data_IF_956205150129
#
_entry.id   IF_956205150129
#
_cell.length_a   1.000
_cell.length_b   1.000
_cell.length_c   1.000
_cell.angle_alpha   90.00
_cell.angle_beta   90.00
_cell.angle_gamma   90.00
#
_symmetry.space_group_name_H-M   'P 1'
#
loop_
_entity.id
_entity.type
_entity.pdbx_description
1 polymer ?
#
# COMPACT_ATOMS: atom_id res chain seq x y z
N UNK A 1 -26.61 -9.78 -12.61
CA UNK A 1 -25.32 -9.03 -12.95
C UNK A 1 -25.01 -7.90 -12.84
N UNK A 2 -25.62 -6.64 -13.10
CA UNK A 2 -25.01 -5.34 -12.84
C UNK A 2 -24.97 -5.24 -11.00
N UNK A 3 -26.19 -5.61 -10.36
CA UNK A 3 -26.10 -5.36 -8.22
C UNK A 3 -24.25 -6.35 -7.81
N UNK A 4 -24.09 -7.72 -8.75
CA UNK A 4 -22.50 -8.33 -8.34
C UNK A 4 -21.64 -7.18 -8.67
N UNK A 5 -21.83 -6.72 -10.03
CA UNK A 5 -20.85 -5.64 -10.37
C UNK A 5 -20.54 -4.37 -9.37
N UNK A 6 -21.51 -4.01 -9.03
CA UNK A 6 -21.79 -2.48 -8.07
C UNK A 6 -21.41 -3.31 -6.25
N UNK A 7 -21.50 -4.59 -6.37
CA UNK A 7 -21.52 -4.82 -4.85
C UNK A 7 -20.48 -4.73 -4.32
N UNK A 8 -19.12 -3.87 -4.35
CA UNK A 8 -18.07 -3.37 -4.11
C UNK A 8 -17.64 -2.01 -4.66
N UNK A 9 -18.86 -1.40 -4.94
CA UNK A 9 -18.31 0.19 -4.87
C UNK A 9 -18.71 1.11 -3.87
N UNK A 10 -18.99 2.00 -3.31
CA UNK A 10 -18.90 2.77 -2.62
C UNK A 10 -20.04 3.57 -2.62
N UNK A 11 -20.24 3.59 -4.11
CA UNK A 11 -21.53 4.57 -4.37
C UNK A 11 -22.84 3.66 -5.71
N UNK A 12 -23.17 2.60 -4.68
CA UNK A 12 -23.78 2.11 -5.59
C UNK A 12 -24.72 2.68 -6.65
N UNK A 13 -25.72 3.58 -6.24
CA UNK A 13 -27.14 3.89 -6.85
C UNK A 13 -26.17 4.64 -8.22
N UNK A 14 -25.10 5.32 -8.04
CA UNK A 14 -24.13 6.07 -9.22
C UNK A 14 -23.77 4.51 -10.07
N UNK A 15 -23.80 3.28 -9.51
CA UNK A 15 -22.94 2.39 -10.08
C UNK A 15 -24.42 1.66 -10.70
N UNK A 16 -25.27 0.98 -10.12
CA UNK A 16 -26.43 0.47 -10.44
C UNK A 16 -27.30 0.83 -11.79
N UNK A 17 -27.30 2.50 -11.95
CA UNK A 17 -28.44 3.36 -12.49
C UNK A 17 -27.40 3.07 -13.96
N UNK A 18 -26.25 3.59 -14.27
CA UNK A 18 -25.78 3.72 -15.06
C UNK A 18 -25.54 1.99 -15.45
N UNK A 19 -25.24 1.28 -15.50
CA UNK A 19 -25.56 0.23 -16.17
C UNK A 19 -26.33 -0.83 -16.41
N UNK A 20 -27.40 -0.41 -15.50
CA UNK A 20 -28.72 -1.36 -15.94
C UNK A 20 -29.35 -0.10 -17.13
N UNK A 21 -29.29 0.89 -17.97
CA UNK A 21 -29.50 1.26 -18.62
C UNK A 21 -28.51 0.85 -19.70
N UNK A 22 -27.52 1.07 -19.51
CA UNK A 22 -26.42 0.13 -20.98
C UNK A 22 -26.62 -1.15 -21.37
N UNK A 23 -27.48 -1.91 -20.03
CA UNK A 23 -27.93 -2.94 -20.72
C UNK A 23 -29.08 -3.06 -21.36
N UNK A 24 -29.68 -2.44 -20.91
CA UNK A 24 -30.86 -2.11 -21.78
C UNK A 24 -30.56 -1.23 -23.56
N UNK A 25 -29.65 -0.67 -23.41
CA UNK A 25 -29.49 -0.12 -25.04
C UNK A 25 -28.77 -1.38 -25.48
N UNK A 26 -27.57 -2.28 -25.04
CA UNK A 26 -26.81 -3.10 -25.51
C UNK A 26 -26.81 -4.59 -24.81
N UNK A 27 -28.12 -5.44 -25.03
CA UNK A 27 -28.46 -6.99 -24.25
C UNK A 27 -27.08 -7.66 -24.46
N UNK A 28 -26.45 -7.36 -25.37
CA UNK A 28 -24.75 -7.95 -25.44
C UNK A 28 -23.78 -8.29 -24.51
N UNK A 29 -24.12 -7.36 -23.62
CA UNK A 29 -22.67 -6.66 -22.70
C UNK A 29 -23.20 -7.57 -21.73
N UNK A 30 -22.79 -8.33 -21.66
CA UNK A 30 -22.69 -10.10 -20.41
C UNK A 30 -21.80 -10.33 -20.26
N UNK A 31 -20.21 -10.17 -20.74
CA UNK A 31 -19.15 -9.97 -19.76
C UNK A 31 -18.74 -8.78 -18.92
N UNK A 32 -17.85 -9.48 -17.73
CA UNK A 32 -17.44 -8.39 -16.70
C UNK A 32 -16.32 -7.54 -17.09
N UNK A 33 -15.91 -7.60 -18.67
CA UNK A 33 -15.08 -6.59 -19.09
C UNK A 33 -15.65 -5.42 -19.80
N UNK A 34 -16.72 -5.94 -20.36
CA UNK A 34 -17.17 -4.85 -21.05
C UNK A 34 -18.38 -3.89 -20.36
N UNK A 35 -18.81 -4.52 -19.12
CA UNK A 35 -19.66 -4.11 -18.35
C UNK A 35 -18.31 -2.71 -17.11
N UNK A 36 -17.10 -3.29 -17.07
CA UNK A 36 -16.22 -2.18 -16.56
C UNK A 36 -15.47 -1.38 -17.68
N UNK A 37 -15.65 -1.46 -19.00
CA UNK A 37 -15.51 -0.56 -20.07
C UNK A 37 -16.66 0.20 -20.56
N UNK A 38 -17.86 -0.20 -20.07
CA UNK A 38 -18.92 1.16 -20.37
C UNK A 38 -18.94 1.72 -19.06
N UNK A 39 -18.69 1.37 -17.97
CA UNK A 39 -18.50 2.03 -16.52
C UNK A 39 -17.63 2.87 -16.76
N UNK A 40 -16.05 2.67 -17.25
CA UNK A 40 -14.90 3.75 -17.24
C UNK A 40 -15.10 4.96 -18.52
N UNK A 41 -16.03 4.28 -19.30
CA UNK A 41 -16.98 5.44 -20.07
C UNK A 41 -17.73 6.05 -19.69
N UNK A 42 -19.26 5.79 -19.28
CA UNK A 42 -19.60 7.08 -18.28
C UNK A 42 -18.78 7.67 -17.18
N UNK A 43 -17.62 7.22 -16.92
CA UNK A 43 -17.01 8.22 -15.46
C UNK A 43 -16.12 9.17 -16.78
N UNK A 44 -15.92 8.75 -17.98
CA UNK A 44 -15.39 10.13 -18.88
C UNK A 44 -16.24 10.69 -19.35
N UNK A 45 -17.43 10.80 -19.34
CA UNK A 45 -18.17 11.44 -19.54
C UNK A 45 -18.92 12.43 -18.67
N UNK A 46 -19.14 12.27 -17.07
CA UNK A 46 -19.15 12.70 -16.05
C UNK A 46 -18.27 13.85 -15.84
N UNK A 47 -16.72 13.04 -16.05
CA UNK A 47 -15.15 14.53 -15.58
C UNK A 47 -15.47 15.30 -16.70
N UNK A 48 -15.60 14.73 -18.21
CA UNK A 48 -15.96 15.99 -19.33
C UNK A 48 -17.03 17.24 -18.90
N UNK A 49 -18.31 15.98 -18.20
CA UNK A 49 -19.28 17.52 -18.05
C UNK A 49 -18.97 18.30 -16.67
N UNK A 50 -18.34 17.94 -16.21
CA UNK A 50 -17.83 18.75 -14.87
C UNK A 50 -16.69 19.45 -15.18
N UNK A 51 -15.53 19.01 -16.18
CA UNK A 51 -14.87 20.12 -16.96
C UNK A 51 -15.66 21.33 -18.01
N UNK A 52 -16.39 20.97 -18.00
CA UNK A 52 -17.25 21.55 -19.21
C UNK A 52 -18.15 22.62 -18.57
N UNK A 53 -18.56 22.72 -17.35
CA UNK A 53 -19.57 23.45 -16.37
C UNK A 53 -18.08 23.92 -15.96
N UNK A 54 -17.10 24.35 -15.95
CA UNK A 54 -16.27 24.97 -15.31
C UNK A 54 -16.05 26.26 -16.79
N UNK A 55 -15.35 25.85 -17.79
CA UNK A 55 -15.57 26.29 -18.66
C UNK A 55 -16.69 28.45 -18.72
N UNK A 56 -18.10 27.16 -17.85
CA UNK A 56 -18.97 28.24 -18.07
C UNK A 56 -18.90 29.62 -16.52
N UNK A 57 -18.13 29.47 -15.55
CA UNK A 57 -17.72 30.15 -14.35
C UNK A 57 -16.93 31.13 -14.83
N UNK A 58 -17.24 32.23 -13.90
CA UNK A 58 -16.67 33.55 -13.64
C UNK A 58 -15.30 33.43 -13.11
N UNK A 59 -14.05 33.89 -13.12
CA UNK A 59 -12.72 33.67 -12.20
C UNK A 59 -12.53 35.39 -12.12
N UNK A 60 -12.94 36.34 -10.98
CA UNK A 60 -12.26 37.52 -10.79
C UNK A 60 -11.16 37.68 -11.03
N UNK A 61 -10.17 36.70 -9.93
CA UNK A 61 -8.73 37.48 -9.76
C UNK A 61 -8.08 36.68 -11.08
N UNK A 62 -7.00 37.38 -10.83
CA UNK A 62 -5.68 36.89 -11.76
C UNK A 62 -5.04 35.53 -11.35
N UNK A 63 -5.42 35.42 -9.94
CA UNK A 63 -4.80 33.86 -9.13
C UNK A 63 -6.17 32.98 -9.21
N UNK A 64 -7.26 33.34 -9.40
CA UNK A 64 -8.31 32.60 -10.07
C UNK A 64 -7.76 31.94 -11.82
N UNK A 65 -7.75 33.03 -12.42
CA UNK A 65 -7.23 32.78 -13.84
C UNK A 65 -6.32 32.04 -14.06
N UNK A 66 -5.29 32.26 -13.20
CA UNK A 66 -3.91 31.72 -13.52
C UNK A 66 -4.51 29.74 -12.79
N UNK A 67 -5.13 29.68 -11.99
CA UNK A 67 -5.65 28.57 -11.30
C UNK A 67 -6.44 27.42 -12.34
N UNK A 68 -7.11 28.27 -13.30
CA UNK A 68 -8.15 27.71 -14.20
C UNK A 68 -7.60 27.10 -15.00
N UNK A 69 -6.55 28.27 -15.76
CA UNK A 69 -5.64 27.83 -16.93
C UNK A 69 -4.54 26.52 -16.80
N UNK A 70 -4.09 26.37 -15.17
CA UNK A 70 -3.16 25.11 -14.77
C UNK A 70 -4.30 23.57 -14.44
N UNK A 71 -5.75 24.42 -13.84
CA UNK A 71 -7.05 23.10 -14.03
C UNK A 71 -7.29 22.87 -15.27
N UNK A 72 -7.38 23.93 -16.61
CA UNK A 72 -7.58 23.05 -18.09
C UNK A 72 -6.51 21.95 -18.37
N UNK A 73 -5.52 22.13 -17.92
CA UNK A 73 -3.91 21.38 -18.42
C UNK A 73 -4.34 20.16 -17.40
N UNK A 74 -4.20 20.24 -16.27
CA UNK A 74 -5.06 18.81 -15.54
C UNK A 74 -5.92 17.99 -16.00
N UNK A 75 -6.74 18.73 -16.82
CA UNK A 75 -8.11 18.09 -17.42
C UNK A 75 -7.85 17.51 -18.62
N UNK A 76 -6.69 17.92 -19.28
CA UNK A 76 -6.52 17.28 -20.60
C UNK A 76 -5.67 15.64 -20.14
N UNK A 77 -4.51 16.02 -18.97
CA UNK A 77 -3.77 14.74 -18.23
C UNK A 77 -4.73 13.69 -17.77
N UNK A 78 -5.55 14.59 -17.23
CA UNK A 78 -7.06 13.08 -16.97
C UNK A 78 -8.15 12.83 -17.96
N UNK A 79 -8.45 13.10 -19.17
CA UNK A 79 -8.77 12.87 -20.09
C UNK A 79 -7.86 11.47 -20.69
N UNK A 80 -6.50 11.48 -21.40
CA UNK A 80 -5.57 11.20 -22.03
C UNK A 80 -5.55 9.58 -20.52
N UNK A 81 -5.34 9.87 -19.11
CA UNK A 81 -5.55 8.85 -18.75
C UNK A 81 -6.64 7.84 -18.16
N UNK A 82 -7.88 8.48 -18.82
CA UNK A 82 -8.96 7.82 -18.66
C UNK A 82 -9.61 7.13 -20.34
N UNK A 83 -9.06 7.83 -21.24
CA UNK A 83 -8.97 7.31 -22.24
C UNK A 83 -7.94 6.05 -22.97
N UNK A 84 -6.90 6.01 -21.96
CA UNK A 84 -5.79 5.01 -21.88
C UNK A 84 -6.41 3.51 -21.55
N UNK A 85 -7.05 3.98 -20.21
CA UNK A 85 -8.02 3.36 -19.84
C UNK A 85 -8.69 2.27 -20.47
N UNK A 86 -9.65 3.01 -21.35
CA UNK A 86 -10.74 2.56 -21.89
C UNK A 86 -10.32 1.62 -23.18
N UNK A 87 -8.93 2.20 -23.65
CA UNK A 87 -8.53 1.84 -25.02
C UNK A 87 -7.74 0.49 -24.97
N UNK A 88 -6.95 0.43 -23.47
CA UNK A 88 -6.22 -1.01 -22.98
C UNK A 88 -7.36 -1.56 -22.35
N UNK A 89 -8.49 -1.15 -21.72
CA UNK A 89 -9.59 -2.44 -21.53
C UNK A 89 -9.98 -3.43 -22.72
N UNK A 90 -10.11 -2.30 -23.87
CA UNK A 90 -10.66 -2.55 -25.26
C UNK A 90 -9.97 -3.87 -25.66
N UNK A 91 -8.78 -4.07 -25.29
CA UNK A 91 -6.98 -4.87 -26.02
C UNK A 91 -7.17 -5.99 -25.08
N UNK A 92 -7.49 -5.98 -24.17
CA UNK A 92 -6.78 -6.84 -23.05
C UNK A 92 -7.92 -7.81 -22.75
N UNK A 93 -7.37 -9.15 -23.05
CA UNK A 93 -7.98 -10.22 -22.92
C UNK A 93 -8.43 -10.35 -21.02
N UNK A 94 -9.61 -10.91 -20.73
CA UNK A 94 -9.75 -11.08 -19.64
C UNK A 94 -8.96 -12.54 -18.76
N UNK A 95 -8.04 -13.15 -19.53
CA UNK A 95 -7.39 -13.87 -18.51
C UNK A 95 -5.69 -12.90 -18.33
N UNK A 96 -5.60 -11.74 -18.79
CA UNK A 96 -4.42 -10.98 -19.02
C UNK A 96 -4.65 -9.69 -18.12
N UNK A 97 -6.14 -9.35 -17.83
CA UNK A 97 -6.52 -7.78 -17.30
C UNK A 97 -5.68 -8.12 -15.84
N UNK A 98 -5.48 -9.00 -14.98
CA UNK A 98 -4.48 -8.56 -13.97
C UNK A 98 -3.27 -8.95 -14.01
N UNK A 99 -2.64 -8.23 -15.23
CA UNK A 99 -1.35 -7.70 -15.21
C UNK A 99 -1.39 -6.19 -15.52
N UNK A 100 -2.71 -5.82 -15.96
CA UNK A 100 -2.29 -4.90 -16.50
C UNK A 100 -3.55 -3.32 -15.57
N UNK A 101 -3.53 -4.37 -14.36
CA UNK A 101 -4.71 -3.76 -13.26
C UNK A 101 -3.71 -2.97 -12.71
N UNK A 102 -1.96 -3.05 -12.36
CA UNK A 102 -1.34 -1.62 -11.82
C UNK A 102 -1.38 -0.46 -12.83
N UNK A 103 -1.12 -0.40 -13.89
CA UNK A 103 -1.71 0.84 -14.91
C UNK A 103 -3.06 1.40 -14.81
N UNK A 104 -3.95 0.15 -14.94
CA UNK A 104 -5.45 0.89 -15.09
C UNK A 104 -5.78 1.58 -13.29
N UNK A 105 -5.28 1.07 -12.32
CA UNK A 105 -5.14 1.66 -11.15
C UNK A 105 -4.51 2.88 -10.88
N UNK A 106 -3.79 3.13 -11.65
CA UNK A 106 -2.49 4.39 -11.67
C UNK A 106 -3.58 5.62 -12.53
N UNK A 107 -4.03 4.86 -13.62
CA UNK A 107 -4.50 6.23 -14.41
C UNK A 107 -5.94 7.01 -14.02
N UNK A 108 -6.99 5.76 -13.26
CA UNK A 108 -7.77 6.48 -12.81
C UNK A 108 -7.41 6.80 -11.62
N UNK A 109 -6.44 6.35 -10.77
CA UNK A 109 -6.16 7.24 -9.26
C UNK A 109 -5.73 8.38 -9.73
N UNK A 110 -4.68 8.74 -11.10
CA UNK A 110 -4.08 10.14 -11.48
C UNK A 110 -5.44 10.87 -11.67
N UNK A 111 -6.58 10.80 -11.99
CA UNK A 111 -8.12 11.24 -12.78
C UNK A 111 -8.55 11.68 -11.09
N UNK A 112 -8.38 11.11 -9.93
CA UNK A 112 -9.04 11.79 -8.87
C UNK A 112 -8.02 12.67 -8.68
N UNK A 113 -6.94 12.15 -8.58
CA UNK A 113 -6.15 13.58 -8.59
C UNK A 113 -6.08 14.71 -8.98
N UNK A 114 -6.20 14.46 -10.20
CA UNK A 114 -6.21 15.85 -11.10
C UNK A 114 -7.55 16.79 -10.49
N UNK A 115 -8.51 15.97 -10.69
CA UNK A 115 -9.33 16.94 -10.13
C UNK A 115 -9.16 17.67 -8.62
N UNK A 116 -8.59 16.88 -7.87
CA UNK A 116 -8.48 17.47 -6.61
C UNK A 116 -7.59 18.32 -6.65
N UNK A 117 -6.24 18.25 -7.77
CA UNK A 117 -5.28 19.60 -7.73
C UNK A 117 -6.18 20.17 -8.18
N UNK A 118 -6.72 20.54 -9.34
CA UNK A 118 -7.64 21.64 -9.60
C UNK A 118 -8.32 22.11 -8.82
N UNK A 119 -8.70 21.75 -7.92
CA UNK A 119 -9.25 22.34 -6.42
C UNK A 119 -8.42 22.74 -5.97
N UNK A 120 -7.60 22.59 -5.45
CA UNK A 120 -6.54 22.65 -4.79
C UNK A 120 -5.77 23.81 -5.06
N UNK A 121 -5.74 24.23 -6.68
CA UNK A 121 -4.85 25.66 -7.18
C UNK A 121 -5.40 26.55 -6.54
N UNK A 122 -6.94 26.58 -6.68
CA UNK A 122 -8.23 28.01 -6.42
C UNK A 122 -7.65 27.83 -4.39
N UNK A 123 -7.86 29.48 -4.94
CA UNK A 123 -7.85 30.21 -3.13
C UNK A 123 -9.03 29.98 -2.28
N UNK A 124 -8.84 29.76 -1.07
CA UNK A 124 -9.94 29.58 -0.19
C UNK A 124 -11.21 30.77 -0.61
N UNK A 125 -12.43 30.18 -0.78
CA UNK A 125 -13.98 30.97 -0.95
C UNK A 125 -14.93 30.12 -1.69
N UNK A 126 -15.78 30.78 -2.02
CA UNK A 126 -16.73 30.64 -2.91
C UNK A 126 -16.47 29.63 -3.95
N UNK A 127 -15.54 30.07 -4.67
CA UNK A 127 -15.25 29.67 -6.35
C UNK A 127 -14.69 28.12 -5.50
N UNK A 128 -14.07 28.01 -4.87
CA UNK A 128 -13.03 26.31 -4.38
C UNK A 128 -14.36 25.30 -4.22
N UNK A 129 -15.51 25.92 -2.93
CA UNK A 129 -16.19 25.23 -2.70
C UNK A 129 -17.43 24.76 -3.65
N UNK A 130 -17.70 25.53 -4.69
CA UNK A 130 -18.41 24.97 -5.94
C UNK A 130 -17.27 24.41 -7.28
N UNK A 131 -16.48 23.89 -7.10
CA UNK A 131 -15.23 23.28 -7.68
C UNK A 131 -15.29 22.48 -7.38
N UNK A 132 -15.02 22.22 -5.54
CA UNK A 132 -15.36 20.59 -5.12
C UNK A 132 -16.49 19.89 -5.04
N UNK A 133 -17.51 20.99 -4.81
CA UNK A 133 -19.11 20.30 -4.98
C UNK A 133 -19.40 19.60 -6.69
N UNK A 134 -18.73 20.61 -7.40
CA UNK A 134 -18.60 19.58 -8.85
C UNK A 134 -17.75 18.49 -9.12
N UNK A 135 -16.25 18.76 -8.56
CA UNK A 135 -15.82 17.79 -8.70
C UNK A 135 -15.99 16.36 -8.42
N UNK A 136 -16.65 16.54 -7.04
CA UNK A 136 -16.64 15.40 -5.99
C UNK A 136 -18.28 14.53 -6.75
N UNK A 137 -19.11 14.90 -7.63
CA UNK A 137 -19.69 14.16 -8.09
C UNK A 137 -19.35 13.28 -9.64
N UNK A 138 -18.15 13.21 -10.24
CA UNK A 138 -17.36 12.96 -11.29
C UNK A 138 -16.21 12.27 -10.59
N UNK A 139 -15.96 12.36 -9.29
CA UNK A 139 -14.71 11.73 -8.41
C UNK A 139 -15.87 10.53 -8.23
N UNK A 140 -16.69 9.89 -7.70
CA UNK A 140 -17.51 9.08 -7.36
C UNK A 140 -17.20 8.06 -8.49
N UNK A 141 -17.83 8.47 -9.81
CA UNK A 141 -17.76 7.85 -10.79
C UNK A 141 -16.64 7.01 -10.82
N UNK A 142 -15.84 7.50 -10.79
CA UNK A 142 -13.79 7.39 -11.22
C UNK A 142 -13.39 5.89 -10.04
N UNK A 143 -13.88 6.58 -8.96
CA UNK A 143 -13.92 5.53 -7.58
C UNK A 143 -14.58 4.65 -8.09
N UNK A 144 -16.22 4.30 -8.48
CA UNK A 144 -16.70 3.19 -8.66
C UNK A 144 -16.43 2.27 -9.44
N UNK A 145 -15.36 2.90 -10.48
CA UNK A 145 -14.39 2.60 -11.88
C UNK A 145 -13.01 1.45 -11.28
N UNK A 146 -12.78 2.32 -9.95
CA UNK A 146 -12.06 1.47 -9.65
C UNK A 146 -11.92 0.08 -8.41
N UNK A 147 -13.56 0.68 -7.96
CA UNK A 147 -13.69 -0.82 -7.51
C UNK A 147 -14.27 -2.11 -8.51
N UNK A 148 -14.96 -1.36 -9.35
CA UNK A 148 -15.50 -2.46 -10.36
C UNK A 148 -14.18 -3.31 -11.03
N UNK A 149 -13.00 -2.31 -11.43
CA UNK A 149 -11.92 -2.76 -11.66
C UNK A 149 -11.36 -3.68 -10.79
N UNK A 150 -11.48 -3.49 -9.36
CA UNK A 150 -10.98 -4.55 -8.68
C UNK A 150 -11.72 -5.25 -8.55
N UNK A 151 -13.37 -5.60 -8.25
CA UNK A 151 -13.91 -6.55 -8.16
C UNK A 151 -13.67 -7.50 -9.64
N UNK A 152 -13.71 -6.98 -10.71
CA UNK A 152 -13.83 -8.40 -12.14
C UNK A 152 -12.45 -8.35 -12.14
N UNK A 153 -10.98 -8.22 -11.31
CA UNK A 153 -10.11 -8.61 -11.31
C UNK A 153 -10.31 -9.97 -9.77
N UNK A 154 -10.94 -10.07 -8.70
CA UNK A 154 -11.27 -10.65 -8.08
C UNK A 154 -11.30 -12.59 -9.06
N UNK A 155 -10.07 -12.49 -9.54
CA UNK A 155 -9.50 -14.19 -9.26
C UNK A 155 -9.84 -14.09 -7.57
N UNK A 156 -10.28 -14.12 -6.73
CA UNK A 156 -10.56 -14.98 -5.36
C UNK A 156 -10.25 -16.31 -5.30
N UNK A 157 -8.80 -16.73 -5.22
CA UNK A 157 -8.43 -18.00 -5.08
C UNK A 157 -9.93 -18.98 -4.57
N UNK A 158 -10.26 -19.93 -4.78
CA UNK A 158 -11.74 -20.42 -4.74
C UNK A 158 -10.90 -20.91 -2.98
N UNK A 159 -11.60 -20.49 -1.72
CA UNK A 159 -11.45 -21.12 -0.80
C UNK A 159 -11.32 -22.38 -0.63
N UNK A 160 -10.75 -23.42 0.50
CA UNK A 160 -10.46 -24.49 0.71
C UNK A 160 -11.57 -24.48 1.99
N UNK A 161 -11.65 -22.97 2.51
CA UNK A 161 -12.36 -23.06 4.12
C UNK A 161 -12.49 -21.15 3.87
N UNK A 162 -13.95 -21.43 4.62
CA UNK A 162 -13.94 -19.90 4.84
C UNK A 162 -13.87 -19.84 6.52
N UNK A 163 -13.59 -18.23 6.84
CA UNK A 163 -13.70 -18.23 8.69
C UNK A 163 -14.57 -17.26 8.82
N UNK A 164 -15.64 -16.89 9.01
CA UNK A 164 -16.83 -16.21 9.33
C UNK A 164 -16.96 -15.86 11.13
N UNK A 165 -16.60 -14.90 11.74
CA UNK A 165 -17.51 -14.33 12.96
C UNK A 165 -18.92 -14.39 13.41
N UNK A 166 -19.35 -14.19 12.03
CA UNK A 166 -21.37 -14.55 12.59
C UNK A 166 -21.46 -15.70 12.33
N UNK A 167 -20.58 -16.69 12.18
CA UNK A 167 -21.01 -18.37 12.15
C UNK A 167 -21.24 -18.61 10.89
N UNK A 168 -21.52 -17.60 9.60
CA UNK A 168 -21.85 -17.65 8.24
C UNK A 168 -21.04 -19.03 7.26
N UNK A 169 -19.84 -19.22 7.99
CA UNK A 169 -18.74 -20.11 7.75
C UNK A 169 -18.25 -21.43 8.08
N UNK A 170 -17.37 -22.09 7.81
CA UNK A 170 -16.61 -23.45 8.50
C UNK A 170 -16.20 -23.18 9.76
N UNK A 171 -15.76 -21.82 9.69
CA UNK A 171 -15.35 -21.71 11.25
C UNK A 171 -15.25 -20.16 11.91
N UNK A 172 -15.51 -20.15 13.36
CA UNK A 172 -15.76 -19.08 13.94
C UNK A 172 -14.56 -17.83 13.95
N UNK A 173 -13.60 -18.57 14.14
CA UNK A 173 -12.17 -17.95 14.34
C UNK A 173 -11.29 -18.36 13.38
N UNK A 174 -9.83 -17.63 13.29
CA UNK A 174 -8.85 -18.11 12.52
C UNK A 174 -7.98 -19.44 13.12
N UNK A 175 -8.07 -19.41 14.34
CA UNK A 175 -7.00 -20.10 14.77
C UNK A 175 -7.23 -20.96 14.82
N UNK A 176 -9.10 -21.73 15.36
CA UNK A 176 -9.48 -22.81 14.98
C UNK A 176 -9.05 -23.43 13.47
N UNK A 177 -9.64 -22.45 12.67
CA UNK A 177 -9.66 -22.81 10.91
C UNK A 177 -8.12 -23.06 11.07
N UNK A 178 -7.24 -22.55 11.66
CA UNK A 178 -5.49 -23.02 11.76
C UNK A 178 -5.24 -24.42 11.91
N UNK A 179 -5.81 -24.77 13.49
CA UNK A 179 -5.96 -26.07 13.78
C UNK A 179 -6.58 -27.36 12.98
N UNK A 180 -8.01 -26.81 12.14
CA UNK A 180 -7.61 -27.81 11.18
C UNK A 180 -6.96 -28.32 10.06
N UNK A 181 -6.76 -27.19 9.83
CA UNK A 181 -5.95 -27.81 8.71
C UNK A 181 -4.67 -28.59 8.31
N UNK A 182 -5.19 -29.69 7.03
CA UNK A 182 -4.24 -30.90 7.17
C UNK A 182 -2.68 -30.83 6.95
N UNK A 183 -2.38 -31.50 7.98
CA UNK A 183 -0.79 -31.88 8.07
C UNK A 183 -0.12 -31.66 6.79
N UNK A 184 -0.64 -32.26 6.13
CA UNK A 184 -0.34 -32.97 4.78
C UNK A 184 -1.40 -32.83 3.54
N UNK A 185 -0.83 -31.34 2.34
CA UNK A 185 -1.71 -31.10 1.31
C UNK A 185 -1.22 -30.71 0.15
N UNK A 186 -1.58 -31.25 -0.96
CA UNK A 186 -0.84 -30.81 -2.08
C UNK A 186 -1.36 -29.85 -2.39
N UNK A 187 -0.33 -28.73 -2.81
CA UNK A 187 -0.86 -27.39 -4.08
C UNK A 187 -0.63 -26.26 -2.36
N UNK A 188 -1.65 -24.88 -2.58
CA UNK A 188 -2.14 -24.28 -1.78
C UNK A 188 -3.12 -24.23 -1.64
N UNK A 189 -2.95 -24.09 0.16
CA UNK A 189 -4.38 -24.33 0.67
C UNK A 189 -5.41 -22.91 1.29
N UNK A 190 -6.06 -22.32 0.67
CA UNK A 190 -6.65 -21.02 0.43
C UNK A 190 -7.95 -20.79 1.92
N UNK A 191 -7.66 -19.88 3.05
CA UNK A 191 -8.67 -19.28 4.00
C UNK A 191 -8.86 -18.28 3.53
N UNK A 192 -10.69 -18.01 3.05
CA UNK A 192 -11.22 -16.78 3.17
C UNK A 192 -11.42 -16.41 4.47
N UNK A 193 -11.47 -14.85 4.87
CA UNK A 193 -11.11 -14.50 6.30
C UNK A 193 -12.58 -13.26 5.49
N UNK A 194 -13.93 -13.69 6.28
CA UNK A 194 -14.91 -12.96 6.50
C UNK A 194 -14.34 -11.48 6.57
N UNK A 195 -15.18 -10.57 6.65
CA UNK A 195 -15.25 -9.08 7.21
C UNK A 195 -15.50 -9.19 8.64
N UNK A 196 -14.77 -8.75 9.38
CA UNK A 196 -14.91 -8.79 10.68
C UNK A 196 -13.36 -8.83 11.39
N UNK A 197 -13.49 -8.18 12.67
CA UNK A 197 -12.31 -7.97 13.91
C UNK A 197 -12.12 -8.66 14.72
N UNK A 198 -10.94 -10.11 14.40
CA UNK A 198 -10.74 -11.13 15.24
C UNK A 198 -9.38 -10.67 15.44
N UNK A 199 -9.97 -10.77 17.37
CA UNK A 199 -9.16 -10.56 18.14
C UNK A 199 -8.73 -11.71 18.86
N UNK A 200 -7.49 -11.89 18.55
CA UNK A 200 -6.82 -13.49 18.63
C UNK A 200 -5.07 -13.61 18.22
N UNK A 201 -4.56 -14.32 19.17
CA UNK A 201 -3.16 -14.22 18.41
C UNK A 201 -2.87 -15.20 17.67
N UNK A 202 -2.65 -15.12 16.44
CA UNK A 202 -2.77 -15.59 15.07
C UNK A 202 -1.41 -16.24 14.21
N UNK A 203 -1.17 -17.83 14.62
CA UNK A 203 0.10 -18.27 14.15
C UNK A 203 0.39 -19.42 13.10
N UNK A 204 0.97 -18.67 11.60
CA UNK A 204 0.70 -19.76 10.68
C UNK A 204 1.63 -20.55 10.93
N UNK A 205 1.95 -21.55 11.45
CA UNK A 205 3.44 -22.50 11.96
C UNK A 205 4.07 -22.63 10.60
N UNK A 206 5.48 -23.79 11.08
CA UNK A 206 6.61 -24.03 10.02
C UNK A 206 5.77 -25.36 9.21
N UNK A 207 5.08 -26.09 10.10
CA UNK A 207 4.18 -27.16 9.53
C UNK A 207 2.87 -26.52 8.26
N UNK A 208 2.99 -25.34 8.66
CA UNK A 208 1.69 -24.85 7.51
C UNK A 208 2.24 -24.26 5.94
N UNK A 209 2.45 -24.77 5.47
CA UNK A 209 3.40 -24.47 4.13
C UNK A 209 2.20 -24.12 3.00
N UNK A 210 2.97 -22.96 2.25
CA UNK A 210 1.45 -22.71 1.01
C UNK A 210 0.34 -21.98 1.28
N UNK A 211 0.36 -22.11 2.09
CA UNK A 211 -1.17 -21.46 3.01
C UNK A 211 -1.25 -19.78 2.30
N UNK A 212 -2.54 -19.33 1.60
CA UNK A 212 -3.18 -18.11 1.28
C UNK A 212 -4.30 -17.72 2.11
N UNK A 213 -4.16 -16.77 2.98
CA UNK A 213 -5.13 -16.16 3.10
C UNK A 213 -5.59 -14.87 2.71
N UNK A 214 -7.09 -14.56 2.67
CA UNK A 214 -7.39 -13.34 1.93
C UNK A 214 -9.07 -12.93 2.67
N UNK A 215 -9.13 -11.59 2.78
CA UNK A 215 -10.27 -10.98 3.71
C UNK A 215 -10.88 -10.31 2.03
N UNK A 216 -12.15 -9.65 2.73
CA UNK A 216 -13.00 -8.91 2.06
C UNK A 216 -12.66 -7.45 1.99
N UNK A 217 -11.38 -7.13 2.40
CA UNK A 217 -10.55 -5.81 2.49
C UNK A 217 -9.97 -5.95 3.66
N UNK A 218 -8.86 -4.80 3.42
CA UNK A 218 -7.49 -4.89 4.74
C UNK A 218 -8.15 -4.42 5.52
N UNK A 219 -9.29 -3.22 5.68
CA UNK A 219 -9.84 -2.46 6.62
C UNK A 219 -11.19 -3.14 6.93
N UNK A 220 -11.68 -4.46 6.70
CA UNK A 220 -12.99 -5.26 6.94
C UNK A 220 -12.41 -6.38 7.51
N UNK A 221 -11.56 -7.06 6.89
CA UNK A 221 -10.77 -8.91 7.64
C UNK A 221 -10.01 -8.10 8.80
N UNK A 222 -9.49 -8.13 9.94
CA UNK A 222 -8.56 -7.37 10.77
C UNK A 222 -8.48 -8.60 11.97
N UNK A 223 -6.91 -9.16 11.52
CA UNK A 223 -6.45 -9.49 13.18
C UNK A 223 -6.19 -8.80 14.15
N UNK A 224 -6.59 -8.44 15.29
CA UNK A 224 -6.05 -7.43 16.27
C UNK A 224 -5.66 -8.24 17.51
N UNK A 225 -4.84 -7.20 18.36
CA UNK A 225 -4.51 -7.90 19.76
C UNK A 225 -3.94 -6.47 20.23
N UNK A 226 -3.25 -6.48 21.56
CA UNK A 226 -2.77 -5.57 22.48
C UNK A 226 -1.77 -5.97 23.14
N UNK A 227 -0.76 -6.98 22.99
CA UNK A 227 0.22 -7.00 23.99
C UNK A 227 1.39 -6.16 23.38
N UNK A 228 2.23 -6.12 24.73
CA UNK A 228 3.46 -4.97 24.22
C UNK A 228 3.94 -5.37 25.34
N UNK A 229 5.50 -4.70 25.27
CA UNK A 229 6.74 -4.65 25.94
C UNK A 229 6.70 -3.92 27.16
N UNK A 230 5.36 -2.83 27.42
CA UNK A 230 5.55 -2.12 28.87
C UNK A 230 4.81 -2.82 29.97
N UNK A 231 3.37 -3.82 29.49
CA UNK A 231 3.26 -4.84 30.13
C UNK A 231 3.74 -6.30 30.33
N UNK A 232 5.17 -6.16 29.85
CA UNK A 232 5.89 -6.96 30.40
C UNK A 232 6.31 -8.28 29.55
N UNK A 233 5.44 -8.12 28.24
CA UNK A 233 5.58 -8.91 27.02
C UNK A 233 6.76 -8.51 26.19
N UNK A 234 7.32 -9.78 26.32
CA UNK A 234 9.35 -9.43 25.49
C UNK A 234 8.72 -9.18 23.78
N UNK A 235 9.14 -8.09 23.01
CA UNK A 235 8.45 -7.62 22.12
C UNK A 235 8.32 -8.88 21.10
N UNK A 236 9.35 -9.80 21.00
CA UNK A 236 9.26 -11.05 20.10
C UNK A 236 8.03 -11.91 19.72
N UNK A 237 6.88 -11.71 21.60
CA UNK A 237 5.84 -12.68 21.95
C UNK A 237 4.29 -11.26 21.64
N UNK A 238 5.01 -10.19 21.14
CA UNK A 238 3.93 -8.79 21.26
C UNK A 238 2.99 -9.43 19.98
N UNK A 239 3.23 -9.89 18.69
CA UNK A 239 3.30 -10.09 17.03
C UNK A 239 1.36 -10.47 17.65
N UNK A 240 0.58 -9.67 16.98
CA UNK A 240 -0.49 -10.50 16.99
C UNK A 240 -0.94 -11.32 16.03
N UNK A 241 0.06 -11.57 14.28
CA UNK A 241 0.09 -12.20 14.00
C UNK A 241 1.34 -12.77 13.99
N UNK A 242 1.44 -13.83 13.31
CA UNK A 242 2.44 -14.47 12.78
C UNK A 242 2.42 -15.82 11.96
N UNK A 243 3.40 -14.99 11.14
CA UNK A 243 3.94 -16.43 9.66
C UNK A 243 5.42 -16.70 10.21
N UNK A 244 5.41 -18.60 9.66
CA UNK A 244 6.46 -19.35 9.78
C UNK A 244 6.33 -20.09 8.50
N UNK A 245 5.17 -20.28 8.38
CA UNK A 245 5.44 -21.12 7.51
C UNK A 245 5.33 -20.76 5.41
N UNK A 246 6.78 -21.12 4.97
CA UNK A 246 7.15 -20.92 4.07
C UNK A 246 5.87 -20.65 2.69
N UNK A 247 6.14 -19.97 1.64
CA UNK A 247 5.35 -19.54 0.88
C UNK A 247 3.73 -19.21 0.96
N UNK A 248 3.84 -18.31 2.15
CA UNK A 248 2.66 -17.96 2.99
C UNK A 248 1.82 -16.34 1.93
N UNK A 249 1.13 -16.35 1.70
CA UNK A 249 0.53 -15.41 0.66
C UNK A 249 -0.59 -14.40 1.94
N UNK A 250 -0.85 -13.18 1.77
CA UNK A 250 -1.80 -12.90 2.76
C UNK A 250 -1.97 -11.76 1.68
N UNK A 251 -3.66 -11.57 1.52
CA UNK A 251 -4.06 -10.70 0.34
C UNK A 251 -5.02 -9.93 0.93
N UNK A 252 -5.55 -8.77 1.13
CA UNK A 252 -6.40 -7.82 1.83
C UNK A 252 -7.04 -8.50 3.11
N UNK A 253 -6.30 -8.34 3.71
CA UNK A 253 -6.16 -8.76 5.32
C UNK A 253 -5.31 -7.17 6.26
N UNK A 254 -6.16 -7.13 6.98
CA UNK A 254 -5.39 -5.97 7.96
C UNK A 254 -4.96 -6.83 9.49
N UNK A 255 -3.81 -6.15 9.94
CA UNK A 255 -3.38 -6.64 10.74
C UNK A 255 -2.65 -5.72 11.67
N UNK A 256 -3.09 -5.51 13.26
CA UNK A 256 -2.97 -4.62 14.27
C UNK A 256 -2.68 -4.68 15.51
N UNK A 257 -1.69 -3.97 15.98
CA UNK A 257 -1.62 -3.73 17.35
C UNK A 257 -2.66 -2.83 18.22
N UNK A 258 -3.00 -2.82 19.21
CA UNK A 258 -3.82 -1.70 19.57
C UNK A 258 -3.07 -1.48 21.15
N UNK A 259 -1.79 -1.55 21.41
CA UNK A 259 -1.28 -1.18 22.60
C UNK A 259 -1.69 0.25 22.72
N UNK A 260 -1.02 0.89 21.53
CA UNK A 260 -0.91 3.17 21.68
C UNK A 260 0.48 3.10 21.78
N UNK A 261 0.77 4.11 21.85
CA UNK A 261 2.18 4.82 21.67
C UNK A 261 3.36 4.51 22.75
N UNK A 262 2.32 4.32 24.09
CA UNK A 262 2.37 4.23 25.47
C UNK A 262 3.30 2.75 26.08
N UNK A 263 2.48 1.56 25.10
CA UNK A 263 3.10 0.10 25.52
C UNK A 263 4.39 -0.11 24.83
N UNK A 264 5.62 0.97 24.03
CA UNK A 264 6.60 1.09 23.58
C UNK A 264 6.41 -0.28 22.76
N UNK A 265 7.22 -1.27 22.47
CA UNK A 265 7.42 -2.43 21.63
C UNK A 265 6.10 -2.95 21.00
N UNK A 266 5.52 -3.23 20.34
CA UNK A 266 3.73 -3.64 19.66
C UNK A 266 3.66 -4.05 18.64
N UNK A 267 3.78 -5.52 18.37
CA UNK A 267 4.02 -5.68 16.76
C UNK A 267 2.45 -6.34 16.17
N UNK A 268 2.55 -6.23 14.93
CA UNK A 268 1.08 -6.40 14.34
C UNK A 268 0.94 -7.34 13.75
N UNK A 269 2.13 -7.47 13.25
CA UNK A 269 3.00 -8.79 12.26
C UNK A 269 4.35 -8.90 12.21
N UNK A 270 4.67 -10.34 12.56
CA UNK A 270 6.30 -10.55 12.68
C UNK A 270 6.00 -12.03 11.06
N UNK A 271 6.60 -11.74 10.71
CA UNK A 271 6.93 -12.51 9.33
C UNK A 271 8.37 -13.62 9.27
N UNK A 272 8.36 -14.84 9.62
CA UNK A 272 9.78 -15.23 9.49
C UNK A 272 9.59 -16.36 8.66
N UNK A 273 8.84 -16.67 7.08
CA UNK A 273 9.00 -17.03 6.00
C UNK A 273 9.52 -16.97 4.89
N UNK A 274 10.16 -17.79 4.52
CA UNK A 274 10.70 -17.58 2.85
C UNK A 274 9.07 -17.30 1.80
N UNK A 275 9.60 -16.27 1.16
CA UNK A 275 8.75 -16.39 0.05
C UNK A 275 7.41 -15.96 0.29
N UNK A 276 7.31 -15.07 1.31
CA UNK A 276 5.97 -14.88 2.22
C UNK A 276 5.55 -13.51 1.09
N UNK A 277 4.55 -13.34 0.70
CA UNK A 277 3.84 -11.82 -0.34
C UNK A 277 2.73 -11.69 0.75
N UNK A 278 2.44 -10.50 0.64
CA UNK A 278 1.34 -9.41 1.20
C UNK A 278 1.08 -8.48 0.14
N UNK A 279 0.08 -8.73 -0.51
CA UNK A 279 -0.97 -7.60 -1.43
C UNK A 279 -2.00 -7.12 -0.99
N UNK A 280 -2.07 -5.61 -1.15
CA UNK A 280 -3.46 -4.59 -0.47
C UNK A 280 -3.47 -5.13 0.81
N UNK A 281 -2.49 -5.56 1.74
CA UNK A 281 -2.72 -5.75 3.26
C UNK A 281 -2.24 -4.51 4.38
N UNK A 282 -2.97 -4.38 5.06
CA UNK A 282 -2.66 -3.65 6.48
C UNK A 282 -2.03 -3.48 7.56
N UNK A 283 -0.97 -2.90 7.91
CA UNK A 283 -0.52 -3.73 9.11
C UNK A 283 -0.45 -1.94 10.10
N UNK A 284 -1.24 -2.08 11.31
CA UNK A 284 -1.17 -0.98 11.81
C UNK A 284 -0.98 -1.02 13.32
N UNK A 285 0.20 -0.34 13.96
CA UNK A 285 0.48 -0.13 15.20
C UNK A 285 1.19 1.13 15.23
N UNK A 286 1.99 1.01 16.44
CA UNK A 286 2.17 2.48 16.94
C UNK A 286 4.42 1.92 17.15
N UNK A 287 4.99 1.92 17.81
CA UNK A 287 6.25 1.17 18.08
C UNK A 287 6.12 -0.04 17.48
N UNK A 288 7.48 -0.41 16.66
CA UNK A 288 7.43 -2.29 16.24
C UNK A 288 6.37 -2.62 15.21
N UNK A 289 5.45 -1.99 14.14
CA UNK A 289 4.63 -2.57 13.67
C UNK A 289 4.95 -3.84 12.81
N UNK A 290 5.61 -3.70 12.26
CA UNK A 290 5.76 -4.74 11.07
C UNK A 290 7.04 -5.57 11.25
N UNK A 291 7.24 -6.64 11.92
CA UNK A 291 8.71 -7.09 12.35
C UNK A 291 8.95 -8.20 11.01
N UNK A 292 9.06 -7.76 9.87
CA UNK A 292 10.28 -8.27 8.75
C UNK A 292 11.83 -9.59 9.32
N UNK A 293 11.26 -10.33 9.71
CA UNK A 293 12.06 -10.87 11.03
C UNK A 293 13.03 -11.88 9.98
N UNK A 294 12.58 -12.93 9.15
CA UNK A 294 13.63 -13.54 8.42
C UNK A 294 13.04 -14.22 6.78
N UNK A 295 14.00 -14.45 6.05
CA UNK A 295 13.69 -14.79 4.64
C UNK A 295 13.26 -13.59 3.59
N UNK A 296 12.82 -14.19 2.39
CA UNK A 296 12.44 -13.25 1.56
C UNK A 296 11.11 -12.75 1.25
N UNK A 297 10.82 -11.76 1.75
CA UNK A 297 9.19 -11.13 1.79
C UNK A 297 9.24 -9.97 0.55
N UNK A 298 8.15 -10.13 0.25
CA UNK A 298 7.08 -9.30 -0.81
C UNK A 298 6.24 -8.92 -0.34
N UNK A 299 6.48 -7.01 -0.10
CA UNK A 299 4.72 -6.07 -0.14
C UNK A 299 4.66 -5.57 -1.14
N UNK A 300 3.74 -5.56 -1.26
CA UNK A 300 2.77 -4.50 -3.22
C UNK A 300 1.22 -4.11 -2.60
N UNK A 301 1.39 -2.60 -2.90
CA UNK A 301 0.09 -1.74 -2.73
C UNK A 301 -0.32 -2.29 -0.73
N UNK A 302 0.49 -2.51 0.01
CA UNK A 302 0.15 -2.41 1.36
C UNK A 302 0.19 -0.86 1.66
N UNK A 303 -0.27 -0.94 2.82
CA UNK A 303 -0.64 0.24 4.16
C UNK A 303 -0.08 -0.31 5.26
N UNK A 304 1.18 0.38 5.78
CA UNK A 304 1.99 0.07 6.93
C UNK A 304 2.12 1.69 7.85
N UNK A 305 1.66 1.68 8.72
CA UNK A 305 1.40 2.51 9.95
C UNK A 305 1.99 2.42 11.22
N UNK A 306 3.09 3.04 11.86
CA UNK A 306 3.50 3.41 12.89
C UNK A 306 4.30 4.84 13.28
N UNK A 307 5.43 4.26 13.91
CA UNK A 307 6.18 5.37 14.57
C UNK A 307 7.09 5.36 15.22
N UNK A 308 7.86 4.42 15.73
CA UNK A 308 9.19 4.34 16.46
C UNK A 308 9.38 2.94 15.51
N UNK A 309 10.36 2.81 14.63
CA UNK A 309 11.26 1.53 14.12
C UNK A 309 10.08 0.53 13.17
N UNK A 310 9.13 1.40 12.66
CA UNK A 310 7.77 0.58 12.19
C UNK A 310 8.04 -0.42 11.44
N UNK A 311 9.31 -0.38 10.69
CA UNK A 311 9.32 -1.38 9.85
C UNK A 311 10.77 -1.83 10.10
N UNK A 312 11.07 -3.50 10.94
CA UNK A 312 12.13 -3.70 11.43
C UNK A 312 12.57 -5.29 11.47
N UNK A 313 13.84 -5.77 11.43
CA UNK A 313 14.20 -7.03 11.28
C UNK A 313 15.72 -7.22 11.39
N UNK A 314 15.90 -8.47 12.22
CA UNK A 314 17.07 -8.97 12.29
C UNK A 314 17.56 -9.76 11.39
N UNK A 315 19.31 -10.19 11.07
CA UNK A 315 19.23 -10.68 9.91
C UNK A 315 19.98 -12.12 10.33
N UNK A 316 19.17 -13.19 9.85
CA UNK A 316 19.59 -14.92 9.75
C UNK A 316 19.12 -14.97 8.82
N UNK A 317 20.31 -15.23 7.82
CA UNK A 317 20.17 -16.28 6.21
C UNK A 317 19.44 -15.41 5.13
N UNK A 318 19.95 -15.58 4.05
CA UNK A 318 19.10 -14.96 2.72
C UNK A 318 17.77 -14.12 3.01
N UNK A 319 17.80 -12.71 2.96
CA UNK A 319 16.73 -12.09 3.06
C UNK A 319 16.50 -10.79 2.31
N UNK A 320 15.77 -10.90 1.29
CA UNK A 320 15.51 -9.71 0.94
C UNK A 320 14.12 -9.12 0.97
N UNK A 321 13.88 -7.72 1.56
CA UNK A 321 12.52 -7.09 1.94
C UNK A 321 12.29 -5.84 0.84
N UNK A 322 11.59 -7.07 0.44
CA UNK A 322 11.17 -5.52 -1.07
C UNK A 322 9.37 -5.24 -0.69
N UNK A 323 9.50 -3.82 -0.53
CA UNK A 323 8.00 -2.67 -0.87
C UNK A 323 8.09 -2.44 -1.83
N UNK A 324 7.17 -2.59 -2.20
CA UNK A 324 6.62 -2.10 -3.92
C UNK A 324 5.38 -1.53 -3.71
N UNK A 325 5.18 -0.19 -4.25
CA UNK A 325 3.98 0.91 -4.40
C UNK A 325 3.07 0.57 -3.03
N UNK A 326 3.73 0.68 -2.45
CA UNK A 326 3.50 0.61 -0.82
C UNK A 326 3.07 2.17 -0.09
N UNK A 327 2.37 2.46 0.74
CA UNK A 327 2.13 3.63 1.13
C UNK A 327 2.17 3.54 2.85
N UNK A 328 3.66 4.24 3.53
CA UNK A 328 3.97 4.16 4.48
C UNK A 328 3.48 5.53 5.37
N UNK A 329 2.38 5.15 6.66
CA UNK A 329 1.86 6.56 7.57
C UNK A 329 2.84 6.55 8.25
N UNK A 330 3.51 7.64 8.91
CA UNK A 330 3.59 7.89 9.73
C UNK A 330 2.99 8.67 10.94
N UNK A 331 2.63 8.27 11.97
CA UNK A 331 1.95 8.66 13.34
C UNK A 331 2.33 9.58 14.32
N UNK A 332 1.60 10.71 14.48
CA UNK A 332 2.09 10.71 16.12
C UNK A 332 2.53 10.03 17.01
N UNK A 333 3.85 10.17 17.23
CA UNK A 333 3.98 9.60 18.32
C UNK A 333 4.16 10.15 19.94
N UNK A 334 4.74 9.81 20.99
CA UNK A 334 4.64 10.34 22.12
C UNK A 334 5.24 11.56 21.71
N UNK A 335 4.79 12.77 22.80
CA UNK A 335 5.63 13.86 22.62
C UNK A 335 7.40 14.24 22.33
N UNK A 336 7.85 13.35 23.58
CA UNK A 336 9.51 13.40 23.61
C UNK A 336 9.97 12.17 22.68
N UNK A 337 9.24 11.85 21.49
CA UNK A 337 9.77 10.52 20.89
C UNK A 337 10.29 11.12 19.11
N UNK A 338 10.76 10.45 18.09
CA UNK A 338 11.09 10.50 16.83
C UNK A 338 10.47 9.36 16.54
N UNK A 339 10.22 9.85 15.08
CA UNK A 339 9.81 8.73 13.83
C UNK A 339 10.71 7.98 13.23
N UNK A 340 11.20 6.80 13.16
CA UNK A 340 12.05 5.98 12.16
C UNK A 340 10.79 4.88 11.44
N UNK A 341 11.02 5.48 10.01
CA UNK A 341 10.49 4.58 8.75
C UNK A 341 11.14 3.01 8.98
N UNK A 342 12.12 2.81 9.32
CA UNK A 342 12.95 1.69 9.03
C UNK A 342 13.88 1.83 9.98
N UNK A 343 13.92 0.53 10.59
CA UNK A 343 15.09 0.09 11.63
C UNK A 343 15.83 -1.35 11.33
N UNK A 344 16.81 -1.39 10.30
CA UNK A 344 17.08 -2.90 9.64
C UNK A 344 18.47 -3.31 10.56
N UNK A 345 18.66 -4.52 10.45
CA UNK A 345 19.52 -5.31 11.51
C UNK A 345 20.15 -6.26 10.63
N UNK A 346 21.00 -5.94 9.59
CA UNK A 346 22.00 -6.89 9.05
C UNK A 346 23.56 -6.82 10.02
N UNK A 347 23.80 -7.52 10.54
CA UNK A 347 24.78 -8.08 11.60
C UNK A 347 26.41 -8.49 10.25
N UNK A 348 26.05 -8.71 9.73
CA UNK A 348 27.41 -9.85 8.40
C UNK A 348 27.44 -8.61 7.13
N UNK A 349 28.68 -8.30 6.16
CA UNK A 349 28.24 -7.47 5.11
C UNK A 349 27.99 -8.52 4.06
N UNK A 350 28.27 -9.81 4.53
CA UNK A 350 28.29 -11.04 3.49
C UNK A 350 26.75 -11.29 2.97
N UNK A 351 25.89 -10.79 4.46
CA UNK A 351 24.51 -11.18 4.16
C UNK A 351 23.84 -10.12 2.91
N UNK A 352 23.68 -10.81 1.88
CA UNK A 352 22.23 -10.27 1.12
C UNK A 352 21.22 -9.97 1.41
N UNK A 353 21.26 -9.04 2.66
CA UNK A 353 19.44 -8.89 3.18
C UNK A 353 19.91 -7.00 3.33
N UNK A 354 18.43 -6.77 2.90
CA UNK A 354 18.31 -5.13 3.51
C UNK A 354 17.25 -4.98 3.02
N UNK A 355 16.24 -3.75 2.97
CA UNK A 355 15.07 -2.97 3.39
C UNK A 355 14.91 -2.40 2.08
N UNK A 356 14.40 -2.51 0.83
CA UNK A 356 13.98 -1.54 -0.03
C UNK A 356 12.71 -1.43 -0.15
N UNK A 357 12.65 0.09 -0.31
CA UNK A 357 11.26 0.72 -0.68
C UNK A 357 11.35 1.74 -1.93
N UNK A 358 10.05 0.97 -2.64
CA UNK A 358 10.81 1.04 -4.11
C UNK A 358 9.14 1.71 -4.86
N UNK A 359 8.89 2.18 -5.46
CA UNK A 359 7.79 3.63 -5.42
C UNK A 359 6.22 3.48 -4.79
N UNK A 360 7.31 3.53 -3.69
CA UNK A 360 5.84 4.01 -2.39
C UNK A 360 6.34 5.66 -2.26
N UNK A 361 4.99 5.65 -1.18
CA UNK A 361 4.70 7.32 -0.66
C UNK A 361 4.95 7.12 0.85
N UNK A 362 5.80 7.69 1.21
CA UNK A 362 6.00 8.15 2.72
C UNK A 362 5.33 9.59 3.22
N UNK A 363 4.70 9.25 3.93
CA UNK A 363 3.16 10.43 4.30
C UNK A 363 3.21 10.50 5.86
N UNK A 364 2.87 11.81 6.44
CA UNK A 364 2.31 12.11 7.40
C UNK A 364 0.87 11.21 7.91
N UNK A 365 0.70 10.72 8.96
CA UNK A 365 -0.95 11.24 9.61
C UNK A 365 -0.95 12.61 9.64
N UNK A 366 -2.39 12.57 9.53
CA UNK A 366 -2.91 14.49 9.75
C UNK A 366 -2.47 14.71 11.27
N UNK A 367 -2.57 13.59 12.13
CA UNK A 367 -2.08 14.22 13.35
C UNK A 367 -0.93 14.31 13.77
N UNK A 368 0.07 14.11 12.65
CA UNK A 368 1.78 14.68 12.71
C UNK A 368 1.91 16.16 12.67
N UNK A 369 0.99 16.29 11.50
CA UNK A 369 1.09 17.54 10.60
C UNK A 369 1.54 19.25 11.48
N UNK A 370 0.26 18.98 12.66
CA UNK A 370 0.74 20.18 13.18
C UNK A 370 2.23 19.96 14.58
N UNK A 371 2.77 18.91 14.26
CA UNK A 371 4.06 18.83 15.49
C UNK A 371 4.92 18.27 14.62
N UNK A 372 5.08 18.36 13.43
CA UNK A 372 6.19 18.09 12.22
C UNK A 372 7.42 18.39 12.48
N UNK A 373 8.02 19.87 12.93
CA UNK A 373 8.89 20.92 12.93
C UNK A 373 9.40 20.45 14.44
N UNK A 374 8.12 19.61 15.63
CA UNK A 374 9.25 19.42 16.73
C UNK A 374 9.19 17.92 16.63
N UNK A 375 8.36 17.62 16.62
CA UNK A 375 8.59 15.88 16.67
C UNK A 375 9.11 15.50 15.29
N UNK A 376 10.80 14.99 15.11
CA UNK A 376 11.32 14.73 13.83
C UNK A 376 11.32 13.05 13.74
N UNK A 377 11.22 13.08 12.41
CA UNK A 377 11.06 11.99 11.63
C UNK A 377 11.77 11.70 10.52
N UNK A 378 12.75 10.29 10.74
CA UNK A 378 13.59 9.99 9.85
C UNK A 378 13.36 8.72 8.93
N UNK A 379 13.94 8.51 7.62
CA UNK A 379 13.37 7.27 6.68
C UNK A 379 14.16 5.87 7.48
N UNK A 380 15.30 6.36 8.25
CA UNK A 380 15.72 4.90 9.21
C UNK A 380 16.84 4.99 10.38
N UNK A 381 17.40 4.17 11.11
CA UNK A 381 18.35 4.37 11.78
C UNK A 381 18.70 2.62 11.81
N UNK A 382 20.27 2.50 12.08
CA UNK A 382 20.87 1.60 12.21
C UNK A 382 21.05 0.81 13.48
N UNK A 383 20.18 -0.40 13.67
CA UNK A 383 19.68 -1.33 14.78
C UNK A 383 21.10 -1.98 14.49
N UNK A 384 21.76 -2.46 13.80
CA UNK A 384 22.88 -3.36 13.72
C UNK A 384 24.22 -3.01 12.51
N UNK A 385 25.90 -3.31 12.94
CA UNK A 385 26.88 -2.48 12.48
C UNK A 385 26.50 -2.25 10.67
N UNK A 386 25.68 -3.59 10.31
CA UNK A 386 25.76 -3.66 8.44
C UNK A 386 24.55 -2.85 8.07
N UNK A 387 23.88 -2.51 8.97
CA UNK A 387 22.72 -2.12 8.51
C UNK A 387 22.00 -1.51 6.82
N UNK A 388 21.07 -2.34 6.30
CA UNK A 388 21.31 -1.74 4.61
C UNK A 388 19.73 -1.35 4.18
N UNK A 389 19.41 0.06 4.50
CA UNK A 389 18.08 0.36 3.47
C UNK A 389 18.32 1.56 2.32
N UNK A 390 17.82 0.88 1.29
CA UNK A 390 17.65 1.65 0.10
C UNK A 390 15.95 2.31 0.15
N UNK A 391 15.84 3.68 -0.31
CA UNK A 391 14.73 3.87 -0.77
C UNK A 391 14.35 5.41 -2.21
N UNK A 392 13.82 4.50 -2.81
CA UNK A 392 14.12 5.16 -4.53
C UNK A 392 12.85 4.84 -4.74
N UNK A 393 12.56 5.90 -6.24
CA UNK A 393 11.71 6.44 -7.05
C UNK A 393 10.58 6.26 -5.80
N UNK A 394 10.66 6.62 -5.12
CA UNK A 394 9.44 7.08 -3.85
C UNK A 394 9.31 8.30 -3.23
N UNK A 395 7.68 8.79 -3.16
CA UNK A 395 7.49 10.20 -2.95
C UNK A 395 8.11 10.15 -1.52
N UNK A 396 8.49 11.31 -1.00
CA UNK A 396 8.78 11.57 0.18
C UNK A 396 7.99 12.89 0.93
N UNK A 397 7.13 13.06 2.04
CA UNK A 397 6.31 14.25 2.44
C UNK A 397 7.36 14.81 2.72
N UNK A 398 6.95 16.35 3.57
CA UNK A 398 7.58 17.49 3.86
C UNK A 398 8.01 17.21 5.48
N UNK A 399 7.97 16.20 6.38
CA UNK A 399 7.60 15.99 7.15
C UNK A 399 8.84 15.06 7.60
N UNK A 400 9.40 14.49 6.77
CA UNK A 400 10.69 13.86 7.07
C UNK A 400 11.61 15.28 7.25
N UNK A 401 12.49 14.68 8.01
CA UNK A 401 13.71 16.02 8.61
C UNK A 401 14.66 15.87 7.59
N UNK A 402 15.29 17.54 7.11
CA UNK A 402 16.63 17.27 6.08
C UNK A 402 17.61 16.28 6.25
N UNK A 403 18.27 16.04 7.38
CA UNK A 403 18.95 14.82 7.74
C UNK A 403 18.86 13.63 6.92
N UNK A 404 17.52 13.46 6.95
CA UNK A 404 17.02 12.39 6.59
C UNK A 404 16.99 10.64 7.13
N UNK A 405 18.43 10.42 7.84
CA UNK A 405 18.49 9.24 8.61
C UNK A 405 18.49 9.73 10.17
N UNK A 406 18.95 9.16 11.27
CA UNK A 406 19.40 9.10 12.23
C UNK A 406 20.53 8.13 12.60
N UNK A 407 20.91 8.26 14.04
CA UNK A 407 22.12 7.49 14.25
C UNK A 407 21.72 6.68 15.52
N UNK A 408 21.78 5.39 15.57
CA UNK A 408 21.76 4.46 16.42
C UNK A 408 21.68 4.90 18.14
N UNK A 409 23.15 5.32 17.93
CA UNK A 409 23.90 5.88 18.96
C UNK A 409 25.27 6.19 19.03
N UNK A 410 25.39 7.67 19.04
CA UNK A 410 26.76 7.71 18.41
C UNK A 410 27.59 7.61 17.17
N UNK A 411 28.76 6.91 16.82
CA UNK A 411 29.08 6.84 15.66
C UNK A 411 29.08 5.13 15.05
N UNK A 412 28.16 4.47 15.82
CA UNK A 412 27.93 3.30 15.51
C UNK A 412 27.70 3.40 14.07
N UNK A 413 27.91 2.04 13.41
CA UNK A 413 27.28 1.56 12.35
C UNK A 413 27.53 2.64 11.06
N UNK A 414 27.91 3.88 11.50
CA UNK A 414 27.43 4.97 10.25
C UNK A 414 28.85 5.06 8.83
N UNK A 415 29.72 4.22 9.52
CA UNK A 415 30.78 4.13 8.56
C UNK A 415 30.29 2.47 7.59
N UNK A 416 30.19 1.49 8.45
CA UNK A 416 29.63 0.70 7.32
C UNK A 416 27.87 -0.14 7.22
N UNK A 417 27.25 0.80 7.84
CA UNK A 417 26.21 0.71 6.63
C UNK A 417 26.15 1.15 5.55
N UNK A 418 24.99 1.06 4.88
CA UNK A 418 24.72 1.73 3.33
C UNK A 418 23.39 1.83 3.44
N UNK A 419 23.17 3.09 3.36
CA UNK A 419 21.36 4.08 3.30
C UNK A 419 22.12 4.39 1.92
N UNK A 420 20.49 4.44 1.16
CA UNK A 420 20.91 4.84 -0.45
C UNK A 420 19.67 5.48 -0.68
N UNK A 421 19.55 6.45 -1.59
CA UNK A 421 18.06 7.17 -1.86
C UNK A 421 18.80 7.17 -3.81
N UNK A 422 17.72 7.11 -4.54
CA UNK A 422 17.94 7.46 -5.68
C UNK A 422 16.30 7.40 -6.34
N UNK A 423 16.23 8.45 -7.20
CA UNK A 423 15.58 9.01 -7.72
C UNK A 423 14.05 9.35 -7.13
N UNK A 424 14.03 9.88 -5.66
CA UNK A 424 12.86 10.53 -5.27
C UNK A 424 12.34 11.53 -5.31
N UNK A 425 10.98 11.70 -4.92
CA UNK A 425 10.77 13.09 -5.27
C UNK A 425 9.78 13.18 -3.92
N UNK A 426 9.01 14.46 -4.27
CA UNK A 426 8.31 15.44 -3.15
C UNK A 426 9.04 16.01 -2.69
N UNK A 427 8.34 16.80 -1.26
CA UNK A 427 9.09 17.73 -0.71
C UNK A 427 10.12 17.35 0.05
N UNK A 428 9.94 16.54 0.74
CA UNK A 428 11.14 15.85 1.65
C UNK A 428 12.48 15.07 1.21
N UNK A 429 12.30 14.56 -0.11
CA UNK A 429 13.13 14.69 -0.85
C UNK A 429 14.50 14.72 -1.45
N UNK A 430 14.38 16.04 -1.29
CA UNK A 430 16.22 16.70 -1.65
C UNK A 430 17.30 16.23 -0.66
N UNK A 431 18.29 15.87 -1.12
CA UNK A 431 19.12 15.63 -1.07
C UNK A 431 20.77 15.99 -0.19
N UNK A 432 20.11 17.92 -0.02
CA UNK A 432 21.61 18.56 -0.31
C UNK A 432 21.69 18.33 1.34
N UNK A 433 20.89 18.56 2.20
CA UNK A 433 21.19 18.54 3.80
C UNK A 433 21.27 17.15 4.57
N UNK A 434 21.46 15.75 3.56
CA UNK A 434 21.40 14.94 4.13
C UNK A 434 22.87 14.57 5.01
N UNK A 435 22.60 13.90 6.14
CA UNK A 435 23.87 13.49 7.05
C UNK A 435 25.01 12.96 5.92
N UNK A 436 26.44 13.12 6.38
CA UNK A 436 27.64 12.85 5.59
C UNK A 436 28.48 11.84 6.32
N UNK A 437 27.73 10.83 6.59
CA UNK A 437 28.18 9.67 6.88
C UNK A 437 28.59 9.06 5.22
N UNK A 438 29.66 8.13 5.49
CA UNK A 438 30.60 7.23 5.12
C UNK A 438 29.94 6.32 4.44
N UNK A 439 28.53 5.31 4.98
CA UNK A 439 27.38 5.14 4.46
C UNK A 439 26.73 5.40 3.84
N UNK A 440 26.48 6.36 4.14
CA UNK A 440 25.00 6.97 3.14
C UNK A 440 25.52 7.59 1.81
N UNK A 441 24.63 7.33 0.76
CA UNK A 441 25.00 7.66 -0.70
C UNK A 441 23.57 8.44 -1.31
N UNK A 442 23.60 8.89 -2.36
CA UNK A 442 22.63 8.89 -3.50
C UNK A 442 23.16 8.54 -4.59
N UNK A 443 22.63 6.98 -4.72
CA UNK A 443 23.48 6.31 -6.19
C UNK A 443 23.08 6.08 -7.25
N UNK A 444 23.43 5.88 -8.58
CA UNK A 444 22.92 6.11 -9.82
C UNK A 444 22.30 5.16 -10.34
N UNK A 445 21.77 4.86 -11.47
CA UNK A 445 21.00 3.74 -12.36
C UNK A 445 21.31 2.57 -11.95
N UNK A 446 22.88 2.26 -11.86
CA UNK A 446 23.17 0.75 -12.44
C UNK A 446 23.16 0.56 -10.64
N UNK A 447 23.45 0.86 -10.05
CA UNK A 447 23.58 0.60 -8.42
C UNK A 447 22.03 0.64 -7.60
N UNK A 448 20.86 1.09 -8.30
CA UNK A 448 19.47 1.36 -7.92
C UNK A 448 19.01 -0.11 -8.85
N UNK A 449 19.04 -0.23 -10.13
CA UNK A 449 19.30 -1.76 -10.99
C UNK A 449 19.35 -3.15 -9.65
N UNK A 450 20.56 -3.05 -8.85
CA UNK A 450 20.61 -3.77 -7.86
C UNK A 450 19.64 -4.24 -7.05
N UNK A 451 18.98 -3.58 -6.63
CA UNK A 451 17.89 -3.27 -5.47
C UNK A 451 16.79 -3.44 -6.20
N UNK A 452 16.61 -3.73 -7.50
CA UNK A 452 15.05 -3.92 -8.06
C UNK A 452 14.49 -5.24 -8.20
N UNK A 453 13.12 -5.72 -7.91
CA UNK A 453 12.57 -7.25 -7.62
C UNK A 453 13.45 -7.97 -8.63
N UNK A 454 13.77 -8.43 -9.85
CA UNK A 454 14.56 -9.23 -10.85
C UNK A 454 15.86 -9.52 -10.24
N UNK A 455 16.45 -8.15 -9.91
CA UNK A 455 17.97 -8.54 -8.73
C UNK A 455 18.09 -8.93 -7.20
N UNK A 456 17.14 -8.23 -6.84
CA UNK A 456 17.13 -8.58 -5.49
C UNK A 456 16.40 -9.47 -5.09
N UNK A 457 15.67 -9.83 -5.93
CA UNK A 457 14.79 -10.80 -4.61
C UNK A 457 14.56 -11.94 -6.03
N UNK A 458 15.48 -11.99 -6.32
CA UNK A 458 16.06 -12.94 -7.98
C UNK A 458 14.34 -13.62 -8.75
N UNK A 459 13.80 -12.64 -8.96
CA UNK A 459 12.42 -12.09 -9.98
C UNK A 459 11.35 -13.09 -9.77
N UNK A 460 11.87 -14.61 -10.17
CA UNK A 460 11.09 -15.82 -10.40
C UNK A 460 10.35 -16.74 -8.92
N UNK A 461 10.62 -15.47 -7.80
CA UNK A 461 9.83 -16.18 -6.45
C UNK A 461 8.18 -15.59 -6.66
N UNK A 462 8.30 -14.46 -7.13
CA UNK A 462 6.96 -13.50 -6.84
C UNK A 462 5.89 -13.99 -8.43
N UNK A 463 6.59 -14.15 -9.67
CA UNK A 463 6.10 -14.21 -10.78
C UNK A 463 4.46 -15.69 -10.67
N UNK A 464 4.93 -16.41 -9.81
CA UNK A 464 4.00 -17.76 -9.65
C UNK A 464 3.04 -17.06 -8.68
N UNK A 465 2.74 -16.60 -7.95
CA UNK A 465 1.70 -16.05 -6.86
C UNK A 465 0.95 -15.06 -7.92
N UNK A 466 0.96 -14.39 -8.83
CA UNK A 466 -0.22 -13.82 -9.68
C UNK A 466 -0.30 -12.24 -8.79
N UNK A 467 0.64 -11.93 -8.29
CA UNK A 467 0.49 -10.78 -7.20
C UNK A 467 1.48 -9.71 -8.03
N UNK A 468 1.08 -8.78 -8.98
CA UNK A 468 1.70 -7.73 -9.87
C UNK A 468 3.03 -7.33 -9.01
N UNK A 469 3.89 -7.67 -9.86
CA UNK A 469 5.38 -7.03 -9.41
C UNK A 469 6.01 -6.52 -10.83
N UNK A 470 6.89 -5.30 -10.59
CA UNK A 470 7.50 -4.28 -11.92
C UNK A 470 9.32 -4.99 -11.11
N UNK A 471 9.39 -6.08 -12.16
CA UNK A 471 11.40 -6.37 -12.41
C UNK A 471 12.31 -5.50 -11.83
N UNK A 472 12.05 -4.30 -12.28
CA UNK A 472 13.16 -3.27 -12.90
C UNK A 472 12.83 -1.84 -12.23
N UNK A 473 13.44 -0.76 -12.82
CA UNK A 473 13.35 0.30 -12.10
C UNK A 473 11.76 1.36 -13.17
N UNK A 474 11.09 1.96 -12.22
CA UNK A 474 10.16 2.71 -12.82
C UNK A 474 10.79 4.10 -13.87
N UNK A 475 10.58 3.71 -15.12
CA UNK A 475 11.32 4.72 -16.15
C UNK A 475 10.73 6.10 -16.19
#
# INVERSE_FOLDING_TARGET
>A
MVKLVCSSTDYKEKCEGPLNKAMEDDPKLTQPKDLLKAYVKFAEDEVSKAFNKTISMKFETEQEKGAFEDCKKLFEDAKDDIESSISELGKVEMKNLSQRTPDFNSWLSAVISFQQNCVDGFPEGNTRTELQNLFNHSKDFVSNSLAILSQAMDNKPTPNVTVAKDGSGDFKTISECLNAVPQKYEGRYVIFVKEGVYDETVTVTKKMQNITMYGDGSQKSIITGSKNYRDGVRAFLTASFVVEGDGFIGLAMGFRNTAGPDGHQAVAARVQADRAVFANCRFEGYQDTLYTQAHRQFYRSCIIAGTIDFIFGAAVVFQNWMFQNCIMVVRKPLDNQQNMVTTQGRVDKQQATGIVLQKCTIKSDDSLVPVKDTIRSYLGRPWKEFSRTVVMESEIGDFIHPDGWTAWAGNFALKTLYYAEYANTGPGASTNARIKWPGYRVINKDEATQFTVGSFMKGTLIQNTGVPSTQGLYN
#
